data_IF_866953757404
#
_entry.id   IF_866953757404
#
_cell.length_a   1.000
_cell.length_b   1.000
_cell.length_c   1.000
_cell.angle_alpha   90.00
_cell.angle_beta   90.00
_cell.angle_gamma   90.00
#
_symmetry.space_group_name_H-M   'P 1'
#
loop_
_entity.id
_entity.type
_entity.pdbx_description
1 polymer ?
#
# COMPACT_ATOMS: atom_id res chain seq x y z
N UNK A 1 -35.27 54.34 38.08
CA UNK A 1 -36.53 54.22 37.27
C UNK A 1 -36.52 53.27 37.17
N UNK A 2 -36.66 51.68 37.26
CA UNK A 2 -37.49 50.36 37.06
C UNK A 2 -36.31 48.96 36.59
N UNK A 3 -36.03 48.96 36.88
CA UNK A 3 -35.65 47.11 36.84
C UNK A 3 -36.57 46.45 35.55
N UNK A 4 -36.09 45.38 35.31
CA UNK A 4 -36.89 44.24 34.69
C UNK A 4 -35.57 43.15 35.14
N UNK A 5 -36.15 42.23 36.28
CA UNK A 5 -35.84 41.22 36.49
C UNK A 5 -36.37 39.96 35.69
N UNK A 6 -36.13 39.35 34.37
CA UNK A 6 -36.63 38.59 33.99
C UNK A 6 -35.95 37.19 34.85
N UNK A 7 -37.09 36.26 35.54
CA UNK A 7 -37.21 35.26 36.33
C UNK A 7 -36.81 34.48 35.18
N UNK A 8 -35.61 33.90 35.24
CA UNK A 8 -35.53 32.51 34.66
C UNK A 8 -35.78 31.34 35.85
N UNK A 9 -37.29 31.01 34.94
CA UNK A 9 -38.09 29.88 36.27
C UNK A 9 -37.11 28.13 35.48
N UNK A 10 -36.64 27.93 36.24
CA UNK A 10 -36.21 26.24 36.45
C UNK A 10 -37.04 25.04 36.59
N UNK A 11 -37.09 24.42 35.38
CA UNK A 11 -37.72 23.18 35.22
C UNK A 11 -37.29 22.34 36.29
N UNK A 12 -38.77 21.70 37.35
CA UNK A 12 -38.78 21.20 37.81
C UNK A 12 -38.53 19.23 38.41
N UNK A 13 -37.59 19.04 39.50
CA UNK A 13 -37.21 17.77 39.55
C UNK A 13 -38.92 16.98 38.73
N UNK A 14 -40.08 17.14 38.89
CA UNK A 14 -40.65 16.33 38.15
C UNK A 14 -41.26 16.54 36.67
N UNK A 15 -40.89 17.66 36.38
CA UNK A 15 -40.89 18.05 35.20
C UNK A 15 -40.18 17.23 33.85
N UNK A 16 -38.66 17.30 34.79
CA UNK A 16 -37.14 16.78 34.16
C UNK A 16 -37.92 15.21 34.48
N UNK A 17 -37.80 14.23 34.97
CA UNK A 17 -38.42 12.83 35.15
C UNK A 17 -39.73 12.61 34.16
N UNK A 18 -40.60 13.68 33.93
CA UNK A 18 -41.92 13.12 33.30
C UNK A 18 -41.57 13.01 31.76
N UNK A 19 -40.52 14.01 31.09
CA UNK A 19 -40.21 14.03 30.29
C UNK A 19 -38.58 12.95 29.78
N UNK A 20 -38.11 12.45 30.64
CA UNK A 20 -37.18 11.27 31.06
C UNK A 20 -37.90 9.66 30.44
N UNK A 21 -39.35 9.95 31.33
CA UNK A 21 -40.57 8.81 31.12
C UNK A 21 -40.86 8.49 29.68
N UNK A 22 -41.29 9.85 29.21
CA UNK A 22 -41.81 9.90 27.48
C UNK A 22 -40.70 9.39 26.45
N UNK A 23 -39.20 10.25 27.25
CA UNK A 23 -38.12 9.54 26.13
C UNK A 23 -37.76 7.80 26.40
N UNK A 24 -38.28 7.41 27.21
CA UNK A 24 -38.07 5.89 27.53
C UNK A 24 -38.91 5.15 26.86
N UNK A 25 -40.23 6.07 26.97
CA UNK A 25 -41.36 5.21 26.27
C UNK A 25 -41.23 5.27 25.22
N UNK A 26 -40.66 6.13 24.11
CA UNK A 26 -40.80 6.61 22.87
C UNK A 26 -39.73 5.58 22.26
N UNK A 27 -38.32 5.60 23.02
CA UNK A 27 -37.16 4.35 22.87
C UNK A 27 -37.85 2.72 22.65
N UNK A 28 -38.53 2.51 23.74
CA UNK A 28 -39.24 1.01 23.86
C UNK A 28 -40.17 1.15 22.57
N UNK A 29 -41.45 1.97 22.45
CA UNK A 29 -41.70 1.73 21.13
C UNK A 29 -40.89 1.71 19.92
N UNK A 30 -39.90 2.78 19.70
CA UNK A 30 -38.92 2.59 18.80
C UNK A 30 -37.95 1.36 18.72
N UNK A 31 -37.71 0.37 19.77
CA UNK A 31 -37.59 -0.84 19.65
C UNK A 31 -38.05 -1.96 19.26
N UNK A 32 -39.80 -1.65 20.15
CA UNK A 32 -40.81 -2.82 19.56
C UNK A 32 -41.16 -2.75 17.39
N UNK A 33 -40.88 -1.40 17.13
CA UNK A 33 -41.56 -1.35 15.38
C UNK A 33 -40.16 -1.51 14.75
N UNK A 34 -39.28 -1.58 15.34
CA UNK A 34 -37.41 -1.87 14.67
C UNK A 34 -37.02 -3.15 14.77
N UNK A 35 -38.13 -4.42 15.29
CA UNK A 35 -37.76 -5.70 15.59
C UNK A 35 -38.83 -6.57 14.33
N UNK A 36 -39.72 -5.78 14.21
CA UNK A 36 -40.66 -7.06 13.44
C UNK A 36 -40.85 -7.33 11.99
N UNK A 37 -40.35 -6.06 11.04
CA UNK A 37 -40.74 -5.52 10.23
C UNK A 37 -39.49 -4.96 9.04
N UNK A 38 -38.17 -5.06 9.80
CA UNK A 38 -36.98 -4.79 9.54
C UNK A 38 -36.50 -5.22 8.51
N UNK A 39 -36.81 -5.29 6.65
CA UNK A 39 -36.57 -6.09 5.60
C UNK A 39 -34.76 -7.05 5.78
N UNK A 40 -34.26 -6.04 6.13
CA UNK A 40 -32.73 -6.20 6.46
C UNK A 40 -32.48 -7.49 7.22
N UNK A 41 -33.50 -7.22 8.55
CA UNK A 41 -33.15 -8.91 9.54
C UNK A 41 -33.36 -9.81 8.67
N UNK A 42 -34.56 -10.12 7.42
CA UNK A 42 -34.72 -11.46 7.04
C UNK A 42 -33.83 -11.69 5.72
N UNK A 43 -32.26 -10.78 5.78
CA UNK A 43 -31.44 -11.11 4.62
C UNK A 43 -30.72 -11.70 5.14
N UNK A 44 -30.27 -13.04 4.50
CA UNK A 44 -29.54 -13.74 5.27
C UNK A 44 -27.58 -13.44 4.88
N UNK A 45 -27.10 -12.88 6.05
CA UNK A 45 -26.05 -12.21 6.46
C UNK A 45 -24.85 -13.44 6.18
N UNK A 46 -24.35 -13.93 5.00
CA UNK A 46 -23.13 -14.84 4.79
C UNK A 46 -21.96 -14.28 5.50
N UNK A 47 -21.71 -13.35 5.40
CA UNK A 47 -20.52 -12.19 6.21
C UNK A 47 -20.68 -12.34 7.74
N UNK A 48 -21.73 -12.83 8.07
CA UNK A 48 -22.02 -12.72 9.82
C UNK A 48 -21.18 -14.45 9.96
N UNK A 49 -21.02 -15.12 9.38
CA UNK A 49 -21.35 -16.62 9.50
C UNK A 49 -19.70 -17.31 9.36
N UNK A 50 -19.01 -16.64 8.04
CA UNK A 50 -17.88 -16.76 7.66
C UNK A 50 -16.76 -16.68 8.57
N UNK A 51 -15.86 -17.76 8.54
CA UNK A 51 -14.91 -17.75 9.75
C UNK A 51 -13.63 -18.66 9.18
N UNK A 52 -12.68 -17.77 9.38
CA UNK A 52 -10.89 -18.35 8.99
C UNK A 52 -10.64 -19.63 9.71
N UNK A 53 -10.33 -21.04 8.58
CA UNK A 53 -10.38 -22.01 9.35
C UNK A 53 -9.27 -22.64 8.73
N UNK A 54 -7.94 -21.66 8.44
CA UNK A 54 -6.65 -22.55 7.86
C UNK A 54 -5.99 -21.15 6.72
N UNK A 55 -4.75 -21.48 6.21
CA UNK A 55 -3.77 -21.24 5.69
C UNK A 55 -2.77 -22.01 4.91
N UNK A 56 -2.33 -22.01 4.06
CA UNK A 56 -1.32 -22.24 3.00
C UNK A 56 -0.17 -21.11 2.28
N UNK A 57 1.27 -21.60 2.54
CA UNK A 57 1.80 -21.10 2.14
C UNK A 57 3.29 -21.49 1.10
N UNK A 58 3.10 -20.49 -0.27
CA UNK A 58 3.61 -20.90 -0.94
C UNK A 58 5.19 -20.17 -1.46
N UNK A 59 6.29 -20.75 -1.12
CA UNK A 59 7.23 -19.83 -1.53
C UNK A 59 7.88 -20.14 -3.04
N UNK A 60 7.97 -18.49 -3.58
CA UNK A 60 8.42 -18.69 -4.65
C UNK A 60 9.66 -17.47 -4.58
N UNK A 61 11.10 -17.70 -5.24
CA UNK A 61 11.90 -16.68 -4.81
C UNK A 61 11.97 -15.65 -3.77
N UNK A 62 12.35 -14.57 -3.68
CA UNK A 62 11.76 -13.68 -2.34
C UNK A 62 10.54 -13.86 -1.82
N UNK A 63 9.08 -14.15 -2.50
CA UNK A 63 8.11 -14.15 -2.15
C UNK A 63 7.27 -15.36 -1.18
N UNK A 64 6.49 -15.18 -0.76
CA UNK A 64 5.49 -16.29 -0.24
C UNK A 64 4.36 -15.53 -0.53
N UNK A 65 3.51 -16.62 -1.34
CA UNK A 65 2.52 -16.70 -1.76
C UNK A 65 1.45 -17.15 -0.70
N UNK A 66 0.20 -16.81 -0.25
CA UNK A 66 -0.32 -16.99 1.13
C UNK A 66 -2.10 -17.38 0.43
N UNK A 67 -2.30 -18.46 0.67
CA UNK A 67 -3.99 -18.69 0.74
C UNK A 67 -4.23 -18.60 2.44
N UNK A 68 -5.09 -18.23 2.44
CA UNK A 68 -6.17 -18.30 3.60
C UNK A 68 -7.81 -18.96 3.31
N UNK A 69 -8.15 -19.84 4.06
CA UNK A 69 -9.34 -20.74 3.80
C UNK A 69 -10.61 -20.52 4.63
N UNK A 70 -11.41 -20.64 4.16
CA UNK A 70 -12.63 -20.81 5.44
C UNK A 70 -14.02 -21.54 5.24
N UNK A 71 -14.49 -21.56 6.24
CA UNK A 71 -15.74 -22.62 6.25
C UNK A 71 -16.64 -22.58 5.44
N UNK A 72 -16.51 -21.58 4.75
CA UNK A 72 -17.54 -21.99 3.38
C UNK A 72 -16.94 -21.68 1.88
N UNK A 73 -15.91 -22.48 2.01
CA UNK A 73 -14.94 -22.67 0.79
C UNK A 73 -14.92 -21.58 0.13
N UNK A 74 -14.78 -20.54 0.00
CA UNK A 74 -14.48 -19.36 0.09
C UNK A 74 -12.75 -18.67 0.49
N UNK A 75 -12.05 -18.65 -0.34
CA UNK A 75 -10.43 -18.71 0.22
C UNK A 75 -10.02 -17.24 -0.92
N UNK A 76 -8.94 -16.99 -0.16
CA UNK A 76 -8.07 -15.60 -0.43
C UNK A 76 -6.88 -15.74 -1.25
N UNK A 77 -6.61 -15.09 -1.67
CA UNK A 77 -4.78 -15.10 -1.61
C UNK A 77 -4.45 -13.81 -1.91
N UNK A 78 -2.76 -13.64 -1.38
CA UNK A 78 -2.14 -12.37 -0.76
C UNK A 78 -0.64 -12.83 -1.39
N UNK A 79 0.38 -11.89 -0.85
CA UNK A 79 1.81 -11.63 -1.08
C UNK A 79 2.44 -11.34 0.35
N UNK A 80 3.34 -12.15 0.68
CA UNK A 80 4.39 -11.70 1.64
C UNK A 80 5.40 -11.39 0.67
N UNK A 81 5.72 -10.03 0.17
CA UNK A 81 7.06 -9.62 -0.79
C UNK A 81 8.52 -9.71 0.01
N UNK A 82 9.70 -9.59 -0.67
CA UNK A 82 10.56 -9.25 -0.43
C UNK A 82 11.20 -10.11 1.19
N UNK A 83 10.70 -11.05 1.75
CA UNK A 83 11.00 -11.92 3.13
C UNK A 83 11.50 -13.27 2.52
N UNK A 84 12.33 -13.47 3.00
CA UNK A 84 13.46 -14.94 3.15
C UNK A 84 12.18 -15.51 3.33
N UNK A 85 11.59 -16.77 2.61
CA UNK A 85 10.67 -17.84 2.38
C UNK A 85 10.75 -18.55 4.10
N UNK A 86 12.21 -18.09 4.40
CA UNK A 86 12.33 -19.28 5.82
C UNK A 86 12.00 -18.49 7.17
N UNK A 87 11.67 -17.14 6.66
CA UNK A 87 11.50 -16.31 7.63
C UNK A 87 9.59 -16.08 7.37
N UNK A 88 9.24 -15.79 5.91
CA UNK A 88 7.72 -15.59 5.79
C UNK A 88 6.72 -16.42 6.30
N UNK A 89 7.09 -17.81 6.33
CA UNK A 89 6.42 -19.13 6.75
C UNK A 89 5.98 -19.30 8.00
N UNK A 90 6.95 -19.45 8.98
CA UNK A 90 6.94 -19.27 10.25
C UNK A 90 6.05 -17.95 10.70
N UNK A 91 6.28 -16.87 10.51
CA UNK A 91 5.64 -15.59 10.57
C UNK A 91 4.13 -15.52 10.42
N UNK A 92 3.99 -16.11 9.07
CA UNK A 92 2.35 -16.35 8.65
C UNK A 92 1.86 -17.21 10.21
N UNK A 93 2.17 -18.45 10.07
CA UNK A 93 2.63 -19.25 11.12
C UNK A 93 1.62 -18.75 12.63
N UNK A 94 2.64 -17.54 12.83
CA UNK A 94 2.76 -17.21 14.28
C UNK A 94 0.95 -16.81 14.45
N UNK A 95 1.19 -15.80 13.32
CA UNK A 95 0.19 -14.67 13.13
C UNK A 95 -1.46 -15.19 13.16
N UNK A 96 -1.49 -16.19 12.55
CA UNK A 96 -2.15 -17.38 12.31
C UNK A 96 -3.34 -17.65 13.85
N UNK A 97 -2.44 -17.66 14.94
CA UNK A 97 -2.64 -17.99 15.67
C UNK A 97 -4.02 -16.73 16.63
N UNK A 98 -3.87 -15.78 15.93
CA UNK A 98 -4.79 -14.55 16.33
C UNK A 98 -5.75 -14.45 15.07
N UNK A 99 -6.13 -15.00 13.92
CA UNK A 99 -6.67 -14.86 12.62
C UNK A 99 -7.75 -16.43 13.15
N UNK A 100 -7.27 -17.71 13.57
CA UNK A 100 -8.32 -18.79 13.31
C UNK A 100 -9.52 -18.29 14.31
N UNK A 101 -10.99 -19.09 13.75
CA UNK A 101 -12.18 -18.74 13.71
C UNK A 101 -12.64 -17.12 13.77
N UNK A 102 -11.99 -16.27 13.71
CA UNK A 102 -12.32 -14.86 12.85
C UNK A 102 -13.00 -14.76 11.68
N UNK A 103 -13.68 -14.45 11.68
CA UNK A 103 -14.48 -13.15 10.06
C UNK A 103 -13.47 -12.31 9.90
N UNK A 104 -13.14 -13.31 8.73
CA UNK A 104 -12.27 -12.64 7.48
C UNK A 104 -12.73 -10.86 7.32
N UNK A 105 -13.96 -10.78 7.55
CA UNK A 105 -15.06 -9.40 6.69
C UNK A 105 -15.07 -8.13 7.69
N UNK A 106 -14.26 -8.39 8.85
CA UNK A 106 -13.68 -7.75 10.14
C UNK A 106 -12.14 -7.05 9.48
N UNK A 107 -11.73 -6.71 8.21
CA UNK A 107 -11.03 -6.58 7.79
C UNK A 107 -9.49 -5.65 8.50
N UNK A 108 -10.70 -4.82 9.23
CA UNK A 108 -10.25 -3.09 9.81
C UNK A 108 -8.87 -4.10 11.05
N UNK A 109 -10.04 -4.89 12.09
CA UNK A 109 -10.22 -4.98 13.46
C UNK A 109 -9.27 -6.23 12.86
N UNK A 110 -8.52 -6.99 12.39
CA UNK A 110 -8.21 -8.06 11.68
C UNK A 110 -6.90 -7.72 11.99
N UNK A 111 -6.44 -6.55 11.20
CA UNK A 111 -5.31 -5.32 10.91
C UNK A 111 -4.58 -5.07 11.86
N UNK A 112 -5.67 -4.45 12.92
CA UNK A 112 -5.45 -3.99 14.32
C UNK A 112 -5.06 -5.12 15.17
N UNK A 113 -5.77 -5.91 14.98
CA UNK A 113 -5.71 -7.32 15.89
C UNK A 113 -3.95 -7.53 16.15
N UNK A 114 -3.83 -7.78 14.69
CA UNK A 114 -2.15 -8.49 14.12
C UNK A 114 -1.21 -7.16 15.19
N UNK A 115 -1.26 -6.08 13.92
CA UNK A 115 -0.37 -5.02 14.22
C UNK A 115 -0.17 -4.98 16.06
N UNK A 116 -1.16 -4.53 16.93
CA UNK A 116 -1.12 -4.17 18.09
C UNK A 116 -0.91 -5.45 18.88
N UNK A 117 -1.65 -6.32 18.61
CA UNK A 117 -0.51 -7.63 19.84
C UNK A 117 0.89 -8.00 19.67
N UNK A 118 1.46 -7.61 18.95
CA UNK A 118 2.91 -7.54 18.77
C UNK A 118 3.49 -6.26 18.94
N UNK A 119 3.09 -5.89 19.96
CA UNK A 119 3.71 -4.27 20.77
C UNK A 119 5.20 -4.04 20.49
N UNK A 120 6.16 -4.88 20.57
CA UNK A 120 7.07 -4.70 20.74
C UNK A 120 8.01 -4.76 19.17
N UNK A 121 7.26 -5.37 18.44
CA UNK A 121 8.25 -5.75 16.63
C UNK A 121 6.87 -4.81 16.11
N UNK A 122 5.85 -4.21 16.16
CA UNK A 122 5.05 -3.36 15.40
C UNK A 122 5.99 -2.48 15.05
N UNK A 123 5.52 -2.06 13.61
CA UNK A 123 6.14 -0.99 12.97
C UNK A 123 7.61 -1.52 11.81
N UNK A 124 8.17 -2.71 12.16
CA UNK A 124 8.94 -3.84 11.29
C UNK A 124 8.52 -4.06 9.81
N UNK A 125 9.57 -3.94 9.06
CA UNK A 125 9.69 -4.74 7.72
C UNK A 125 8.71 -5.97 7.59
N UNK A 126 9.58 -7.05 8.82
CA UNK A 126 8.97 -8.30 8.39
C UNK A 126 7.66 -8.46 9.31
N UNK A 127 7.45 -7.75 10.19
CA UNK A 127 5.65 -7.59 10.54
C UNK A 127 4.70 -7.28 9.42
N UNK A 128 5.01 -5.55 9.11
CA UNK A 128 4.27 -5.58 7.87
C UNK A 128 4.03 -5.63 6.05
N UNK A 129 5.26 -6.66 5.93
CA UNK A 129 5.14 -7.27 4.78
C UNK A 129 4.44 -8.68 5.10
N UNK A 130 4.00 -9.07 6.37
CA UNK A 130 3.59 -10.49 6.42
C UNK A 130 1.87 -10.02 7.06
N UNK A 131 1.13 -9.20 7.50
CA UNK A 131 0.52 -8.27 7.68
C UNK A 131 -0.09 -7.72 6.32
N UNK A 132 0.07 -7.41 5.20
CA UNK A 132 0.28 -7.24 3.59
C UNK A 132 -0.14 -8.16 3.06
N UNK A 133 0.38 -9.52 3.72
CA UNK A 133 -0.32 -10.55 2.62
C UNK A 133 -1.32 -11.42 3.35
N UNK A 134 -1.66 -11.25 4.54
CA UNK A 134 -2.68 -11.31 5.03
C UNK A 134 -4.06 -10.87 4.93
N UNK A 135 -3.61 -9.04 4.94
CA UNK A 135 -4.71 -8.27 4.37
C UNK A 135 -5.24 -8.33 2.87
N UNK A 136 -3.85 -8.29 2.39
CA UNK A 136 -4.61 -8.74 0.89
C UNK A 136 -5.40 -10.32 0.76
N UNK A 137 -5.24 -10.70 1.05
CA UNK A 137 -5.86 -12.45 1.42
C UNK A 137 -7.30 -12.21 1.94
N UNK A 138 -7.60 -11.34 2.98
CA UNK A 138 -9.06 -10.73 3.19
C UNK A 138 -9.73 -9.89 2.59
N UNK A 139 -9.35 -9.20 1.92
CA UNK A 139 -10.08 -8.32 0.63
C UNK A 139 -10.62 -9.27 -0.29
N UNK A 140 -9.53 -9.97 -1.08
CA UNK A 140 -9.41 -10.66 -1.59
C UNK A 140 -11.12 -11.98 -1.22
N UNK A 141 -10.97 -12.34 0.00
CA UNK A 141 -12.18 -13.51 0.03
C UNK A 141 -13.51 -12.36 0.59
N UNK A 142 -13.18 -10.95 1.00
CA UNK A 142 -14.02 -10.15 0.78
C UNK A 142 -15.16 -9.84 -0.36
N UNK A 143 -14.25 -9.62 -1.05
CA UNK A 143 -14.48 -9.21 -2.83
C UNK A 143 -15.43 -10.70 -3.34
N UNK A 144 -15.00 -11.79 -3.18
CA UNK A 144 -15.18 -12.81 -3.72
C UNK A 144 -16.72 -13.22 -2.64
N UNK A 145 -16.71 -12.92 -1.30
CA UNK A 145 -17.63 -13.53 -0.70
C UNK A 145 -19.13 -12.45 -1.21
N UNK A 146 -19.29 -11.48 -1.50
CA UNK A 146 -19.81 -10.39 -2.51
C UNK A 146 -20.01 -10.18 -3.79
N UNK A 147 -19.12 -11.22 -3.92
CA UNK A 147 -19.18 -11.17 -5.67
C UNK A 147 -18.78 -9.80 -6.78
N UNK A 148 -17.99 -9.26 -6.18
CA UNK A 148 -16.97 -7.99 -7.39
C UNK A 148 -15.96 -7.45 -6.39
N UNK A 149 -15.41 -7.00 -7.58
CA UNK A 149 -13.81 -6.48 -7.65
C UNK A 149 -13.74 -5.74 -5.74
N UNK A 150 -12.66 -5.87 -5.71
CA UNK A 150 -11.66 -4.91 -4.04
C UNK A 150 -11.88 -3.49 -4.13
N UNK A 151 -12.26 -3.04 -5.35
CA UNK A 151 -12.59 -1.58 -5.15
C UNK A 151 -13.67 -0.87 -5.39
N UNK A 152 -14.38 -2.06 -5.79
CA UNK A 152 -16.08 -1.39 -5.10
C UNK A 152 -16.08 -1.58 -4.23
N UNK A 153 -15.86 -2.01 -3.45
CA UNK A 153 -15.71 -2.13 -1.91
C UNK A 153 -14.83 -0.97 -1.28
N UNK A 154 -14.44 -0.26 -1.81
CA UNK A 154 -13.28 0.71 -1.34
C UNK A 154 -14.19 2.47 -2.12
N UNK A 155 -15.22 1.68 -2.87
CA UNK A 155 -15.97 3.02 -2.91
C UNK A 155 -15.84 3.59 -4.86
N UNK A 156 -15.03 2.31 -5.28
CA UNK A 156 -13.97 2.96 -6.69
C UNK A 156 -15.04 2.24 -7.49
N UNK A 157 -15.00 2.56 -9.27
CA UNK A 157 -13.62 3.14 -9.76
C UNK A 157 -13.63 5.02 -9.82
N UNK A 158 -12.62 5.59 -9.13
CA UNK A 158 -12.53 6.44 -9.70
C UNK A 158 -11.90 6.87 -11.57
N UNK A 159 -11.45 6.14 -11.88
CA UNK A 159 -10.74 5.86 -13.20
C UNK A 159 -11.44 4.72 -13.92
N UNK A 160 -11.39 5.04 -15.58
CA UNK A 160 -11.67 3.51 -15.93
C UNK A 160 -10.22 2.30 -16.27
N UNK A 161 -8.88 3.27 -16.03
CA UNK A 161 -7.58 2.83 -16.65
C UNK A 161 -6.71 3.07 -15.72
N UNK A 162 -5.60 2.64 -15.89
CA UNK A 162 -4.04 2.80 -14.73
C UNK A 162 -3.47 2.90 -15.50
N UNK A 163 -2.33 4.15 -15.92
CA UNK A 163 -1.28 5.00 -16.18
C UNK A 163 -0.19 4.05 -15.81
N UNK A 164 0.77 3.15 -16.21
CA UNK A 164 2.12 2.19 -15.86
C UNK A 164 3.55 2.65 -16.47
N UNK A 165 4.54 2.29 -15.60
CA UNK A 165 5.57 2.36 -16.37
C UNK A 165 6.53 1.13 -15.81
N UNK A 166 7.47 0.52 -16.35
CA UNK A 166 7.97 1.08 -17.77
C UNK A 166 7.42 0.68 -18.81
N UNK A 167 7.54 1.98 -19.90
CA UNK A 167 6.94 1.83 -21.04
C UNK A 167 8.10 2.12 -22.14
N UNK A 168 7.99 2.00 -23.62
CA UNK A 168 8.48 2.93 -24.68
C UNK A 168 8.45 4.43 -24.04
N UNK A 169 7.88 5.41 -23.40
CA UNK A 169 7.55 6.44 -23.37
C UNK A 169 7.71 7.16 -22.03
N UNK A 170 8.12 6.06 -20.57
CA UNK A 170 8.22 5.78 -19.33
C UNK A 170 9.00 5.48 -19.00
N UNK A 171 10.38 5.51 -18.71
CA UNK A 171 11.04 4.99 -18.19
C UNK A 171 12.16 5.82 -16.64
N UNK A 172 12.29 4.58 -16.28
CA UNK A 172 13.18 5.06 -14.69
C UNK A 172 14.37 4.43 -15.24
N UNK A 173 15.27 5.43 -14.62
CA UNK A 173 16.24 5.28 -14.78
C UNK A 173 17.15 5.15 -13.40
N UNK A 174 17.56 3.82 -12.76
CA UNK A 174 18.35 3.11 -11.68
C UNK A 174 19.60 3.84 -11.86
N UNK A 175 19.90 3.96 -10.65
CA UNK A 175 21.21 4.70 -9.94
C UNK A 175 22.14 3.86 -10.56
N UNK A 176 22.19 2.19 -10.44
CA UNK A 176 22.74 1.03 -11.27
C UNK A 176 23.57 0.42 -9.55
N UNK A 177 23.54 0.33 -8.56
CA UNK A 177 23.93 -0.35 -7.33
C UNK A 177 24.68 0.44 -6.98
N UNK A 178 25.46 0.00 -5.58
CA UNK A 178 26.24 0.31 -4.59
C UNK A 178 27.47 1.74 -5.29
N UNK A 179 27.93 2.75 -5.07
CA UNK A 179 28.75 4.23 -4.98
C UNK A 179 29.36 4.51 -3.93
N UNK A 180 30.69 4.25 -4.21
CA UNK A 180 31.58 5.37 -3.07
C UNK A 180 31.09 6.58 -2.74
N UNK A 181 31.08 6.76 -1.86
CA UNK A 181 30.90 8.32 -1.02
C UNK A 181 31.76 9.33 -1.40
N UNK A 182 32.53 9.08 -2.66
CA UNK A 182 33.82 10.20 -2.62
C UNK A 182 34.04 11.37 -2.75
N UNK A 183 32.50 11.85 -2.88
CA UNK A 183 32.58 13.23 -2.91
C UNK A 183 33.32 13.66 -4.21
N UNK A 184 33.40 12.90 -5.15
CA UNK A 184 33.96 13.47 -6.28
C UNK A 184 32.93 13.84 -7.32
N UNK A 185 32.84 15.12 -7.89
CA UNK A 185 31.98 15.33 -8.82
C UNK A 185 31.74 14.53 -10.09
N UNK A 186 33.10 13.62 -10.52
CA UNK A 186 33.09 12.70 -11.87
C UNK A 186 32.21 11.45 -11.52
N UNK A 187 31.69 11.29 -10.19
CA UNK A 187 30.65 10.13 -9.68
C UNK A 187 29.97 9.87 -10.45
N UNK A 188 29.37 11.40 -10.45
CA UNK A 188 28.14 11.80 -11.29
C UNK A 188 27.48 12.12 -12.53
N UNK A 189 28.67 12.70 -12.79
CA UNK A 189 28.78 12.28 -14.76
C UNK A 189 28.22 11.11 -15.56
N UNK A 190 28.48 9.77 -14.71
CA UNK A 190 27.81 8.67 -15.57
C UNK A 190 26.47 8.49 -14.92
N UNK A 191 26.14 8.77 -14.03
CA UNK A 191 24.42 8.80 -13.93
C UNK A 191 23.54 10.09 -14.77
N UNK A 192 24.22 11.26 -14.64
CA UNK A 192 23.61 12.47 -15.72
C UNK A 192 23.55 12.03 -16.95
N UNK A 193 24.53 11.50 -17.89
CA UNK A 193 24.51 10.84 -19.14
C UNK A 193 24.13 9.81 -19.43
N UNK A 194 23.35 8.97 -17.89
CA UNK A 194 22.21 7.77 -18.37
C UNK A 194 20.87 8.94 -17.95
N UNK A 195 20.63 9.58 -17.54
CA UNK A 195 19.14 10.50 -17.52
C UNK A 195 18.96 10.81 -18.87
N UNK A 196 20.24 11.61 -19.25
CA UNK A 196 20.10 12.23 -20.96
C UNK A 196 19.39 11.23 -22.06
N UNK A 197 20.70 9.98 -21.49
CA UNK A 197 20.09 9.27 -22.97
C UNK A 197 18.35 8.25 -22.67
N UNK A 198 18.35 8.76 -21.06
CA UNK A 198 16.76 8.18 -21.14
C UNK A 198 15.93 9.48 -21.66
N UNK A 199 16.29 10.36 -21.56
CA UNK A 199 15.50 11.56 -21.99
C UNK A 199 15.61 11.28 -23.82
N UNK A 200 16.26 11.37 -24.38
CA UNK A 200 16.77 11.33 -25.77
C UNK A 200 15.67 9.64 -26.36
N UNK A 201 16.02 9.07 -25.07
CA UNK A 201 15.18 7.60 -25.82
C UNK A 201 14.12 7.82 -25.66
N UNK A 202 13.13 8.61 -25.19
CA UNK A 202 11.65 8.72 -24.58
C UNK A 202 11.08 9.86 -25.66
N UNK A 203 12.16 10.85 -26.09
CA UNK A 203 11.29 11.45 -26.57
C UNK A 203 11.10 13.15 -25.63
N UNK A 204 11.12 14.14 -26.06
CA UNK A 204 10.53 15.52 -24.97
C UNK A 204 9.26 14.82 -24.23
N UNK A 205 8.35 14.21 -25.42
CA UNK A 205 6.85 13.51 -24.51
C UNK A 205 6.50 12.75 -23.83
N UNK A 206 8.14 12.16 -23.81
CA UNK A 206 7.63 11.05 -22.57
C UNK A 206 8.41 11.13 -21.24
N UNK A 207 8.06 10.56 -20.29
CA UNK A 207 8.44 10.56 -19.12
C UNK A 207 9.56 10.07 -18.74
N UNK A 208 10.61 10.55 -18.12
CA UNK A 208 12.03 10.04 -17.45
C UNK A 208 11.94 10.26 -15.66
N UNK A 209 12.21 9.12 -14.64
CA UNK A 209 12.40 8.88 -13.68
C UNK A 209 13.43 8.87 -13.12
N UNK A 210 14.28 9.02 -12.08
CA UNK A 210 15.49 8.97 -11.84
C UNK A 210 15.31 7.70 -10.11
N UNK A 211 15.67 6.79 -10.27
CA UNK A 211 15.93 6.00 -9.23
C UNK A 211 16.84 6.19 -8.40
N UNK A 212 17.33 6.81 -7.34
CA UNK A 212 18.58 7.07 -6.50
C UNK A 212 18.81 5.96 -5.37
N UNK A 213 18.09 5.00 -5.05
CA UNK A 213 17.92 4.36 -4.11
C UNK A 213 18.60 4.57 -2.65
N UNK A 214 18.90 5.53 -2.20
CA UNK A 214 19.80 6.31 -1.08
C UNK A 214 21.19 6.06 -1.28
N UNK A 215 21.87 5.83 -2.65
CA UNK A 215 23.07 5.19 -2.63
C UNK A 215 24.11 6.53 -2.96
N UNK A 216 23.48 7.83 -2.92
CA UNK A 216 24.13 8.98 -3.07
C UNK A 216 24.35 9.70 -1.46
N UNK A 217 25.00 10.86 -0.80
CA UNK A 217 25.17 11.17 0.14
C UNK A 217 24.34 12.69 -0.43
N UNK A 218 24.01 13.35 0.31
CA UNK A 218 23.08 14.81 0.07
C UNK A 218 23.46 15.29 -0.52
N UNK A 219 24.66 15.59 -0.37
CA UNK A 219 25.78 16.90 -0.96
C UNK A 219 25.68 16.58 -2.40
N UNK A 220 26.47 14.89 -2.68
CA UNK A 220 26.22 14.94 -4.10
C UNK A 220 25.49 14.48 -4.93
N UNK A 221 23.99 14.03 -4.22
CA UNK A 221 22.54 14.35 -4.76
C UNK A 221 21.95 15.40 -5.43
N UNK A 222 22.14 16.40 -4.04
CA UNK A 222 21.96 17.98 -4.81
C UNK A 222 22.87 18.25 -6.36
N UNK A 223 23.97 17.94 -6.08
CA UNK A 223 24.91 18.55 -7.31
C UNK A 223 24.44 17.31 -8.16
N UNK A 224 24.27 16.30 -8.18
CA UNK A 224 23.47 15.46 -9.53
C UNK A 224 22.14 15.88 -10.03
N UNK A 225 20.95 16.39 -8.59
CA UNK A 225 19.69 16.77 -9.12
C UNK A 225 19.53 17.97 -10.46
N UNK A 226 20.91 18.80 -9.59
CA UNK A 226 21.12 20.13 -10.19
C UNK A 226 21.16 20.03 -11.92
N UNK A 227 22.43 18.90 -12.01
CA UNK A 227 22.84 18.57 -13.14
C UNK A 227 21.81 17.97 -14.16
N UNK A 228 20.96 17.10 -13.65
CA UNK A 228 19.73 16.82 -14.20
C UNK A 228 18.62 17.51 -14.81
N UNK A 229 18.37 18.59 -13.92
CA UNK A 229 17.38 19.58 -14.35
C UNK A 229 17.06 20.34 -15.61
N UNK A 230 18.02 20.49 -16.32
CA UNK A 230 17.60 20.69 -17.78
C UNK A 230 16.73 18.95 -18.60
N UNK A 231 16.97 18.15 -17.94
CA UNK A 231 16.32 16.92 -18.78
C UNK A 231 14.68 16.77 -18.07
N UNK A 232 14.12 18.01 -17.64
CA UNK A 232 12.79 17.47 -17.04
C UNK A 232 12.66 16.53 -16.57
N UNK A 233 13.09 15.89 -15.94
CA UNK A 233 12.76 14.60 -14.76
C UNK A 233 11.91 14.63 -14.15
N UNK A 234 10.65 13.52 -13.98
CA UNK A 234 9.36 13.58 -13.17
C UNK A 234 9.74 14.25 -11.85
N UNK A 235 10.45 13.03 -11.29
CA UNK A 235 10.98 12.67 -9.35
C UNK A 235 12.69 12.19 -9.82
N UNK A 236 12.96 12.28 -8.79
CA UNK A 236 14.47 11.87 -7.87
C UNK A 236 13.49 10.85 -6.83
N UNK A 237 13.57 9.41 -6.86
CA UNK A 237 13.33 8.52 -5.85
C UNK A 237 13.98 8.37 -5.18
N UNK A 238 13.71 8.11 -3.70
CA UNK A 238 14.98 7.56 -2.69
C UNK A 238 15.72 8.40 -2.31
N UNK A 239 15.38 10.15 -2.59
CA UNK A 239 16.89 11.24 -2.28
C UNK A 239 17.35 10.99 -1.25
N UNK A 240 17.60 10.22 0.18
CA UNK A 240 18.13 9.73 1.21
C UNK A 240 17.79 8.62 1.68
N UNK A 241 18.14 8.08 3.12
CA UNK A 241 17.73 6.45 3.73
C UNK A 241 16.44 6.89 4.72
N UNK A 242 15.22 6.52 4.45
CA UNK A 242 13.91 7.19 4.95
C UNK A 242 14.40 7.15 6.52
N UNK A 243 13.44 7.76 7.44
CA UNK A 243 13.18 7.99 8.41
C UNK A 243 14.12 9.46 9.12
N UNK A 244 15.21 10.13 8.05
CA UNK A 244 15.83 11.35 8.82
C UNK A 244 15.49 12.40 7.74
N UNK A 245 13.88 12.87 8.15
CA UNK A 245 13.10 14.26 7.82
C UNK A 245 14.12 15.43 7.50
N UNK A 246 14.77 15.69 8.16
CA UNK A 246 15.91 17.23 8.13
C UNK A 246 16.86 16.84 7.16
N UNK A 247 17.22 15.85 6.53
CA UNK A 247 18.11 15.24 5.08
C UNK A 247 16.96 15.50 3.99
N UNK A 248 15.99 14.92 4.14
CA UNK A 248 15.20 15.56 3.16
C UNK A 248 14.75 16.88 3.09
N UNK A 249 14.22 17.84 4.18
CA UNK A 249 14.03 18.98 4.14
C UNK A 249 15.34 19.48 3.86
N UNK A 250 16.75 19.48 3.48
CA UNK A 250 17.69 19.80 3.08
C UNK A 250 17.31 19.90 1.94
N UNK A 251 17.51 18.57 1.41
CA UNK A 251 17.80 18.23 -0.40
C UNK A 251 16.10 18.85 -0.84
N UNK A 252 15.48 19.08 -0.70
CA UNK A 252 14.13 19.75 -0.92
C UNK A 252 14.40 21.40 -1.38
N UNK A 253 14.76 21.34 -0.54
CA UNK A 253 15.28 23.46 0.10
C UNK A 253 16.45 23.77 -1.51
N UNK A 254 17.11 22.65 -1.59
CA UNK A 254 18.34 22.96 -2.43
C UNK A 254 18.29 22.04 -4.19
N UNK A 255 17.13 21.18 -4.15
CA UNK A 255 16.48 21.20 -5.59
C UNK A 255 15.41 21.79 -6.30
N UNK A 256 14.92 21.44 -7.35
CA UNK A 256 13.62 21.79 -8.10
C UNK A 256 13.35 20.77 -8.98
N UNK A 257 13.66 19.68 -9.24
CA UNK A 257 13.48 18.40 -9.50
C UNK A 257 12.45 17.80 -7.88
N UNK A 258 11.39 17.53 -8.73
CA UNK A 258 10.60 16.75 -7.91
C UNK A 258 10.66 15.67 -6.65
N UNK A 259 11.04 15.70 -5.74
CA UNK A 259 11.50 14.59 -4.71
C UNK A 259 10.30 13.15 -4.49
N UNK A 260 10.26 12.00 -4.91
CA UNK A 260 9.26 10.44 -4.69
C UNK A 260 10.05 9.97 -3.27
N UNK A 261 9.47 9.57 -2.43
CA UNK A 261 9.61 8.24 -1.71
C UNK A 261 8.50 8.19 -0.92
N UNK A 262 8.66 6.78 -0.40
CA UNK A 262 7.57 5.97 0.57
C UNK A 262 7.59 4.20 0.19
N UNK A 263 8.44 3.84 -0.40
CA UNK A 263 8.64 2.24 -0.43
C UNK A 263 8.74 1.80 0.37
N UNK A 264 9.66 2.26 1.56
CA UNK A 264 10.08 1.76 2.65
C UNK A 264 9.44 2.48 3.65
N UNK A 265 8.32 3.23 4.00
CA UNK A 265 7.47 3.86 4.60
C UNK A 265 6.45 3.16 4.97
N UNK A 266 6.27 2.32 6.00
CA UNK A 266 5.24 1.33 5.75
C UNK A 266 3.70 1.26 6.93
N UNK A 267 3.37 2.48 7.10
CA UNK A 267 2.27 3.07 7.87
C UNK A 267 2.02 4.33 7.55
N UNK A 268 0.63 5.60 7.78
CA UNK A 268 0.55 6.06 8.09
C UNK A 268 1.73 7.32 8.67
N UNK A 269 1.97 6.29 9.95
CA UNK A 269 2.58 7.40 11.17
C UNK A 269 4.27 7.55 10.83
N UNK A 270 5.15 6.78 10.08
CA UNK A 270 6.07 6.63 8.75
C UNK A 270 6.11 7.88 7.89
N UNK A 271 4.86 7.74 7.18
CA UNK A 271 4.68 9.00 5.99
C UNK A 271 4.05 10.11 6.58
N UNK A 272 3.20 10.62 7.96
CA UNK A 272 2.72 12.18 8.05
C UNK A 272 4.20 12.77 7.87
N UNK A 273 5.64 12.37 8.70
CA UNK A 273 6.39 13.49 8.84
C UNK A 273 6.97 14.00 7.01
N UNK A 274 6.98 13.33 6.06
CA UNK A 274 6.96 13.74 4.82
C UNK A 274 6.01 14.52 4.69
N UNK A 275 4.89 14.76 4.93
CA UNK A 275 3.73 15.53 4.21
C UNK A 275 3.80 16.23 4.99
N UNK A 276 3.76 16.57 6.61
CA UNK A 276 3.69 17.93 7.20
C UNK A 276 5.03 18.61 7.48
N UNK A 277 5.85 18.16 6.76
CA UNK A 277 7.29 19.15 6.48
C UNK A 277 7.44 19.84 4.67
N UNK A 278 6.40 19.12 4.07
CA UNK A 278 6.49 19.20 2.75
C UNK A 278 7.66 18.77 1.76
N UNK A 279 8.53 17.69 2.49
CA UNK A 279 10.05 17.60 1.66
C UNK A 279 9.69 16.51 0.64
N UNK A 280 8.77 15.90 0.20
CA UNK A 280 8.10 15.36 -1.02
C UNK A 280 7.14 15.70 -1.57
N UNK A 281 7.01 15.67 -2.91
CA UNK A 281 6.34 15.73 -3.64
C UNK A 281 5.42 14.87 -4.18
N UNK A 282 5.74 13.65 -4.45
CA UNK A 282 5.43 12.39 -4.87
C UNK A 282 5.22 11.16 -3.59
N UNK A 283 4.58 10.26 -3.04
CA UNK A 283 4.24 9.12 -2.25
C UNK A 283 4.04 8.17 -2.75
N UNK A 284 5.32 7.06 -2.45
CA UNK A 284 5.51 5.97 -3.29
C UNK A 284 5.11 4.56 -3.02
N UNK A 285 4.39 4.57 -1.52
CA UNK A 285 3.77 3.38 -0.69
C UNK A 285 3.86 2.54 -1.38
N UNK A 286 4.24 1.34 -1.17
CA UNK A 286 3.74 -0.26 -1.69
C UNK A 286 3.15 -0.82 -0.86
N UNK A 287 2.25 -1.41 -1.43
CA UNK A 287 0.85 -2.09 -1.02
C UNK A 287 1.79 -3.08 -0.70
N UNK A 288 2.16 -4.44 -0.98
CA UNK A 288 3.14 -5.69 -0.29
C UNK A 288 3.67 -4.94 0.33
N UNK A 289 4.72 -3.65 1.15
CA UNK A 289 5.73 -4.00 1.87
C UNK A 289 5.14 -3.21 3.15
N UNK A 290 3.63 -2.14 2.90
CA UNK A 290 3.49 -1.54 3.73
C UNK A 290 1.75 -1.48 4.44
N UNK A 291 1.61 -2.77 4.99
CA UNK A 291 0.78 -3.37 5.27
C UNK A 291 -0.31 -3.82 4.15
N UNK A 292 -0.57 -3.77 3.29
CA UNK A 292 -1.82 -3.74 2.42
C UNK A 292 -2.93 -3.31 2.16
N UNK A 293 -3.70 -3.56 1.28
CA UNK A 293 -4.55 -2.41 0.85
C UNK A 293 -5.14 -1.53 1.86
N UNK A 294 -5.75 -2.12 2.98
CA UNK A 294 -6.14 -1.34 4.04
C UNK A 294 -4.94 0.14 4.38
N UNK A 295 -3.53 -0.13 4.37
CA UNK A 295 -3.01 0.73 4.93
C UNK A 295 -2.47 1.44 3.66
N UNK A 296 -2.25 1.35 2.37
CA UNK A 296 -2.28 1.86 1.42
C UNK A 296 -3.75 3.09 1.70
N UNK A 297 -4.40 2.50 1.25
CA UNK A 297 -5.36 3.44 1.10
C UNK A 297 -5.51 4.64 2.39
N UNK A 298 -5.13 4.07 3.09
CA UNK A 298 -5.42 5.47 4.29
C UNK A 298 -4.41 6.38 3.92
N UNK A 299 -3.11 5.67 3.86
CA UNK A 299 -2.04 6.46 3.33
C UNK A 299 -2.10 7.32 1.94
N UNK A 300 -3.14 7.01 1.09
CA UNK A 300 -3.66 7.64 -0.01
C UNK A 300 -4.44 8.34 0.74
N UNK A 301 -5.69 8.56 1.09
CA UNK A 301 -6.50 9.44 1.71
C UNK A 301 -5.45 10.89 2.66
N UNK A 302 -4.63 9.94 3.51
CA UNK A 302 -3.63 10.91 4.06
C UNK A 302 -2.59 12.30 3.23
N UNK A 303 -2.25 11.65 2.30
CA UNK A 303 -1.75 12.71 1.21
C UNK A 303 -2.46 13.41 -0.22
N UNK A 304 -3.58 12.55 0.16
CA UNK A 304 -4.84 13.70 -0.71
C UNK A 304 -5.12 14.64 -0.03
N UNK A 305 -5.18 14.97 1.38
CA UNK A 305 -5.39 16.24 2.36
C UNK A 305 -4.35 16.95 2.09
N UNK A 306 -2.69 16.66 1.83
CA UNK A 306 -1.33 17.35 1.50
C UNK A 306 -2.02 17.76 -0.01
N UNK A 307 -2.38 17.27 -0.60
CA UNK A 307 -2.03 17.53 -2.33
C UNK A 307 -1.00 16.59 -2.78
N UNK A 308 -0.52 15.67 -2.08
CA UNK A 308 0.39 15.11 -2.75
C UNK A 308 0.07 13.40 -3.21
N UNK A 309 0.47 13.51 -4.66
CA UNK A 309 0.36 12.24 -5.31
C UNK A 309 0.30 11.45 -5.37
N UNK A 310 -0.26 9.57 -5.35
CA UNK A 310 0.35 8.43 -4.94
C UNK A 310 0.57 8.16 -6.45
N UNK A 311 2.44 7.30 -6.60
CA UNK A 311 2.68 6.67 -7.75
C UNK A 311 3.41 5.50 -6.77
N UNK A 312 2.40 4.39 -7.35
CA UNK A 312 2.74 3.28 -5.92
C UNK A 312 4.27 3.05 -6.93
N UNK A 313 4.99 2.20 -5.73
CA UNK A 313 6.36 1.55 -5.77
C UNK A 313 5.84 -0.11 -6.08
N UNK A 314 5.96 -0.81 -6.76
CA UNK A 314 6.00 -2.34 -6.71
C UNK A 314 6.70 -3.27 -7.69
N UNK A 315 7.43 -4.31 -6.76
CA UNK A 315 8.46 -5.23 -7.34
C UNK A 315 7.43 -6.65 -7.14
N UNK A 316 6.10 -6.44 -6.59
CA UNK A 316 5.50 -7.94 -5.92
C UNK A 316 5.39 -8.30 -7.48
N UNK A 317 4.50 -9.82 -7.02
CA UNK A 317 3.80 -10.31 -8.29
C UNK A 317 2.31 -10.20 -8.92
N UNK A 318 1.90 -10.77 -9.91
CA UNK A 318 0.18 -10.02 -10.06
C UNK A 318 -0.57 -10.13 -8.92
N UNK A 319 -0.64 -11.20 -7.66
CA UNK A 319 -1.32 -10.06 -6.58
C UNK A 319 -0.81 -8.84 -5.58
N UNK A 320 0.21 -9.19 -5.47
CA UNK A 320 0.66 -7.67 -5.38
C UNK A 320 -0.13 -6.34 -5.92
N UNK A 321 0.42 -6.51 -6.87
CA UNK A 321 -0.17 -5.45 -8.69
C UNK A 321 -1.81 -5.65 -8.27
N UNK A 322 -2.29 -6.65 -8.13
CA UNK A 322 -3.65 -6.45 -8.29
C UNK A 322 -4.35 -5.65 -6.99
N UNK A 323 -3.41 -5.65 -5.90
CA UNK A 323 -3.79 -5.47 -4.76
C UNK A 323 -4.02 -3.71 -5.10
N UNK A 324 -3.14 -3.27 -5.11
CA UNK A 324 -2.19 -1.71 -5.65
C UNK A 324 -3.10 -1.14 -6.41
N UNK A 325 -3.68 -2.07 -7.42
CA UNK A 325 -4.15 -1.55 -8.29
C UNK A 325 -5.62 -1.55 -7.95
N UNK A 326 -6.55 -2.25 -7.78
CA UNK A 326 -7.75 -1.86 -6.38
C UNK A 326 -7.31 -0.60 -6.06
N UNK A 327 -6.38 -0.26 -4.84
CA UNK A 327 -6.83 1.17 -4.03
C UNK A 327 -6.32 1.94 -5.43
N UNK A 328 -5.37 1.71 -6.35
CA UNK A 328 -5.12 2.92 -7.21
C UNK A 328 -6.59 3.61 -8.11
N UNK A 329 -7.75 2.08 -8.38
CA UNK A 329 -8.75 2.68 -8.78
C UNK A 329 -9.72 3.35 -7.72
N UNK A 330 -9.44 3.31 -7.12
CA UNK A 330 -10.60 3.70 -5.44
C UNK A 330 -9.69 5.05 -5.35
N UNK A 331 -8.97 5.98 -5.21
CA UNK A 331 -8.42 7.18 -4.72
C UNK A 331 -8.36 8.15 -6.16
N UNK A 332 -8.63 9.46 -5.80
CA UNK A 332 -9.01 10.26 -6.85
C UNK A 332 -7.40 10.76 -7.19
N UNK A 333 -6.33 11.51 -5.85
CA UNK A 333 -5.24 11.59 -6.70
C UNK A 333 -4.31 10.72 -6.58
N UNK A 334 -3.94 10.65 -8.08
CA UNK A 334 -3.18 9.15 -8.77
C UNK A 334 -1.84 9.31 -9.29
N UNK A 335 -0.91 9.42 -9.61
CA UNK A 335 -0.26 9.81 -11.07
C UNK A 335 0.50 8.62 -11.71
N UNK A 336 0.85 7.56 -11.71
CA UNK A 336 1.68 6.30 -12.63
C UNK A 336 1.92 5.17 -11.34
N UNK A 337 1.66 4.29 -11.83
CA UNK A 337 1.93 3.00 -11.25
C UNK A 337 2.90 2.00 -11.59
N UNK A 338 4.20 1.63 -10.71
CA UNK A 338 5.32 1.21 -11.49
C UNK A 338 4.38 -0.78 -11.65
N UNK A 339 4.85 -1.05 -12.87
CA UNK A 339 4.25 -2.26 -13.33
C UNK A 339 5.26 -2.98 -13.97
N UNK A 340 5.83 -4.28 -13.03
CA UNK A 340 6.41 -5.31 -13.93
C UNK A 340 6.25 -6.45 -13.49
N UNK A 341 5.85 -7.02 -14.86
CA UNK A 341 4.87 -8.36 -15.20
C UNK A 341 5.61 -9.48 -14.14
N UNK A 342 5.24 -10.31 -13.23
CA UNK A 342 5.26 -11.40 -12.33
C UNK A 342 4.45 -12.11 -12.20
N UNK A 343 4.17 -13.66 -12.68
CA UNK A 343 3.36 -14.29 -12.87
C UNK A 343 4.08 -15.47 -11.80
N UNK A 344 4.76 -15.19 -11.63
CA UNK A 344 5.65 -16.68 -10.25
C UNK A 344 5.71 -18.09 -11.58
N UNK A 345 6.13 -17.40 -12.36
CA UNK A 345 6.39 -18.51 -13.46
C UNK A 345 5.24 -19.18 -14.50
N UNK A 346 4.06 -18.61 -14.33
CA UNK A 346 3.48 -18.94 -15.04
C UNK A 346 1.67 -19.56 -14.09
N UNK A 347 2.19 -19.19 -12.73
CA UNK A 347 1.25 -19.62 -11.94
C UNK A 347 0.04 -18.54 -11.32
N UNK A 348 0.27 -17.64 -12.10
CA UNK A 348 -0.53 -16.71 -11.96
C UNK A 348 -1.43 -15.95 -13.16
N UNK A 349 -2.62 -15.91 -13.57
CA UNK A 349 -3.43 -15.20 -14.10
C UNK A 349 -4.20 -13.86 -14.04
N UNK A 350 -3.82 -12.84 -14.92
CA UNK A 350 -4.34 -11.91 -14.13
C UNK A 350 -5.45 -11.20 -14.93
N UNK A 351 -6.10 -10.53 -14.77
CA UNK A 351 -7.85 -10.13 -15.64
C UNK A 351 -7.69 -8.97 -16.09
N UNK A 352 -6.77 -8.12 -16.28
CA UNK A 352 -6.26 -7.06 -16.97
C UNK A 352 -5.17 -6.44 -17.99
N UNK A 353 -5.54 -6.31 -18.71
CA UNK A 353 -4.71 -6.12 -19.58
C UNK A 353 -3.67 -4.38 -19.92
N UNK A 354 -2.08 -4.64 -20.24
CA UNK A 354 -1.90 -3.44 -20.25
C UNK A 354 -1.58 -3.05 -22.05
N UNK A 355 -1.88 -2.20 -22.36
CA UNK A 355 -1.65 -1.60 -23.64
C UNK A 355 -0.04 -1.14 -24.16
N UNK A 356 -0.46 -0.89 -25.28
CA UNK A 356 1.04 -0.43 -25.97
C UNK A 356 1.79 0.93 -25.67
N UNK A 357 0.85 1.70 -24.92
CA UNK A 357 1.01 3.18 -24.06
C UNK A 357 0.93 2.99 -23.02
N UNK A 358 1.08 2.21 -22.01
CA UNK A 358 1.40 1.76 -20.64
C UNK A 358 -0.27 2.20 -20.18
N UNK A 359 -1.49 1.75 -20.62
CA UNK A 359 -2.24 2.17 -20.13
C UNK A 359 -3.06 0.62 -19.61
N UNK A 360 -3.45 0.60 -18.07
CA UNK A 360 -3.51 -0.97 -17.94
C UNK A 360 -5.37 -0.78 -17.67
N UNK A 361 -5.95 -1.95 -17.72
CA UNK A 361 -7.48 -1.57 -17.51
C UNK A 361 -7.60 -2.35 -16.44
N UNK A 362 -8.82 -1.93 -15.77
CA UNK A 362 -8.70 -2.42 -13.84
C UNK A 362 -8.72 -3.95 -14.12
N UNK A 363 -8.59 -4.83 -12.96
CA UNK A 363 -8.85 -5.57 -12.59
C UNK A 363 -10.41 -6.05 -12.23
N UNK A 364 -10.60 -7.23 -13.20
CA UNK A 364 -12.01 -7.79 -13.61
C UNK A 364 -12.22 -8.94 -11.98
N UNK A 365 -13.89 -8.79 -12.11
CA UNK A 365 -13.69 -10.30 -11.45
C UNK A 365 -13.75 -10.12 -10.03
N UNK A 366 -14.15 -11.26 -9.11
CA UNK A 366 -14.73 -11.05 -7.68
C UNK A 366 -13.15 -10.96 -7.05
N UNK A 367 -12.94 -10.29 -5.93
CA UNK A 367 -11.54 -10.11 -5.41
C UNK A 367 -10.46 -9.40 -5.50
N UNK A 368 -9.70 -10.35 -5.95
CA UNK A 368 -8.38 -9.27 -6.72
C UNK A 368 -8.43 -9.47 -8.11
N UNK A 369 -8.90 -10.58 -8.75
CA UNK A 369 -9.05 -10.39 -10.22
C UNK A 369 -8.30 -11.64 -10.78
N UNK A 370 -7.56 -12.43 -9.81
CA UNK A 370 -6.05 -13.73 -9.76
C UNK A 370 -6.84 -14.46 -9.83
N UNK A 371 -6.63 -15.36 -11.00
CA UNK A 371 -6.19 -17.41 -10.79
C UNK A 371 -5.04 -17.62 -10.72
N UNK A 372 -5.30 -18.57 -9.63
CA UNK A 372 -4.19 -19.20 -9.08
C UNK A 372 -3.82 -21.08 -9.74
N UNK A 373 -2.86 -20.90 -10.54
CA UNK A 373 -2.80 -22.66 -10.47
C UNK A 373 -2.07 -22.75 -9.04
N UNK A 374 -3.10 -23.65 -7.88
CA UNK A 374 -2.05 -23.67 -6.94
C UNK A 374 -1.43 -25.39 -6.97
N UNK A 375 -1.53 -26.10 -8.14
CA UNK A 375 -0.95 -27.54 -8.27
C UNK A 375 0.51 -27.29 -9.03
N UNK A 376 0.57 -26.20 -9.47
CA UNK A 376 2.07 -25.90 -10.57
C UNK A 376 2.95 -24.81 -9.17
N UNK A 377 2.42 -23.99 -8.49
CA UNK A 377 2.28 -23.22 -7.54
C UNK A 377 2.95 -24.46 -6.65
N UNK A 378 2.38 -25.53 -6.03
CA UNK A 378 3.09 -26.54 -5.07
C UNK A 378 4.73 -26.60 -5.67
N UNK A 379 4.97 -26.96 -6.63
CA UNK A 379 5.88 -27.76 -7.55
C UNK A 379 7.29 -27.06 -7.72
N UNK A 380 7.00 -25.21 -7.12
CA UNK A 380 7.91 -24.38 -7.90
C UNK A 380 8.72 -25.05 -6.58
N UNK A 381 9.97 -25.14 -6.88
CA UNK A 381 11.44 -25.18 -5.79
C UNK A 381 11.48 -23.46 -5.14
N UNK A 382 11.44 -23.77 -3.61
CA UNK A 382 11.74 -22.75 -3.20
C UNK A 382 13.31 -21.94 -2.76
N UNK A 383 14.16 -23.43 -3.18
CA UNK A 383 15.90 -23.29 -2.84
C UNK A 383 16.46 -21.87 -2.95
N UNK A 384 16.02 -21.12 -3.57
CA UNK A 384 17.02 -19.89 -4.16
C UNK A 384 17.06 -18.87 -3.92
N UNK A 385 16.10 -18.48 -3.02
CA UNK A 385 16.57 -17.26 -2.31
C UNK A 385 17.89 -17.28 -1.61
N UNK A 386 18.49 -16.25 -1.57
CA UNK A 386 19.58 -15.68 -1.24
C UNK A 386 19.79 -14.12 -0.75
N UNK A 387 20.09 -13.93 0.49
CA UNK A 387 20.90 -12.61 0.86
C UNK A 387 21.58 -11.83 -0.31
N UNK A 388 20.99 -10.59 -0.86
CA UNK A 388 22.12 -9.56 -1.38
C UNK A 388 23.26 -9.57 -0.40
N UNK A 389 24.40 -9.55 -0.70
CA UNK A 389 25.52 -8.79 0.28
C UNK A 389 26.28 -7.83 -0.66
N UNK A 390 25.74 -6.65 -0.61
CA UNK A 390 26.47 -5.75 -1.35
C UNK A 390 28.05 -5.02 -1.01
N UNK A 391 28.55 -4.98 -1.76
CA UNK A 391 29.85 -4.29 -1.24
C UNK A 391 30.34 -2.88 -1.94
N UNK A 392 31.27 -2.20 -2.06
CA UNK A 392 31.42 -1.22 -2.74
C UNK A 392 32.79 -1.19 -2.93
N UNK A 393 33.34 -0.96 -3.88
CA UNK A 393 34.26 -1.49 -4.82
C UNK A 393 36.11 -1.90 -4.05
N UNK A 394 35.79 -0.75 -2.56
CA UNK A 394 37.21 -1.14 -1.30
C UNK A 394 36.74 -1.73 -0.85
N UNK A 395 35.78 -2.42 -0.87
CA UNK A 395 35.11 -3.90 0.04
C UNK A 395 34.41 -3.60 1.46
N UNK A 396 33.72 -2.11 1.85
CA UNK A 396 33.17 -1.74 2.81
C UNK A 396 31.67 -2.42 1.93
N UNK A 397 30.67 -2.94 3.35
CA UNK A 397 29.30 -2.58 3.16
C UNK A 397 28.64 -1.61 2.35
N UNK A 398 28.07 -2.06 1.36
CA UNK A 398 27.28 -1.26 0.63
C UNK A 398 25.62 -1.18 0.75
N UNK A 399 24.91 -0.08 1.23
CA UNK A 399 23.50 0.33 1.46
C UNK A 399 22.95 -0.18 -0.18
N UNK A 400 22.03 -0.61 -0.50
CA UNK A 400 21.71 -1.12 -1.72
C UNK A 400 19.90 -1.30 -1.54
#
# INVERSE_FOLDING_TARGET
MMSDQSKRQGMSRRELLASAGTAAAGMLLLNEVSGADNPAAKVGDRASSIKITGFKTYPVGSKTLLKIETNQQIFGWGEVSQLPPTVAGPLVQSMFELLDGENPTRIEHLWQKLYRAHRDYRGGAFMLHTIAGIDMALWDITGKLHGVPVYRLMGGPTRDRIRVYPTPKAYKVPAGGPRPASGNPADIEPLVKSVKEARERVGKDGTVMFDAHCCLPPPMLIQFANAIEPYDVLWIEEPAVPGNIEVFKRIKQSVKVPLASGERDRTIWEVIPYLQERCIDIIQHDCAHGGGITQMKKVAVLAETYTVPLAPHSIASFLGIAASFHVTASIPLFLIHEYYANDCGGTLKKSWEVDKNGDSSLPQGPGLGIEVDEAALAKIDPTKFKWPGQKNPDGSVADY
#
